data_IF_971241698897
#
_entry.id   IF_971241698897
#
_cell.length_a   1.000
_cell.length_b   1.000
_cell.length_c   1.000
_cell.angle_alpha   90.00
_cell.angle_beta   90.00
_cell.angle_gamma   90.00
#
_symmetry.space_group_name_H-M   'P 1'
#
loop_
_entity.id
_entity.type
_entity.pdbx_description
1 polymer ?
#
# COMPACT_ATOMS: atom_id res chain seq x y z
N UNK A 1 5.04 -12.94 7.20
CA UNK A 1 6.13 -12.13 6.22
C UNK A 1 7.36 -12.77 7.45
N UNK A 2 8.33 -12.71 7.30
CA UNK A 2 9.97 -13.26 7.61
C UNK A 2 10.32 -12.37 8.99
N UNK A 3 9.99 -11.21 8.94
CA UNK A 3 10.32 -10.23 9.79
C UNK A 3 9.33 -10.40 10.97
N UNK A 4 7.72 -10.79 10.93
CA UNK A 4 6.76 -10.80 11.55
C UNK A 4 6.79 -12.74 12.05
N UNK A 5 7.72 -12.88 11.62
CA UNK A 5 7.71 -14.74 12.16
C UNK A 5 9.00 -14.43 13.28
N UNK A 6 9.77 -13.64 12.91
CA UNK A 6 11.56 -13.43 13.64
C UNK A 6 11.29 -12.95 14.80
N UNK A 7 10.03 -11.60 14.84
CA UNK A 7 9.68 -10.78 16.29
C UNK A 7 8.84 -12.17 17.16
N UNK A 8 7.98 -12.80 16.44
CA UNK A 8 6.88 -13.74 16.93
C UNK A 8 7.74 -15.19 17.94
N UNK A 9 8.86 -15.06 17.86
CA UNK A 9 9.63 -16.07 17.59
C UNK A 9 11.38 -15.67 18.57
N UNK A 10 11.00 -15.01 19.23
CA UNK A 10 12.16 -13.85 20.45
C UNK A 10 13.18 -13.48 19.32
N UNK A 11 13.40 -13.23 18.28
CA UNK A 11 14.13 -12.49 17.68
C UNK A 11 14.64 -11.11 18.28
N UNK A 12 13.21 -10.37 18.78
CA UNK A 12 13.99 -9.39 19.86
C UNK A 12 13.67 -9.12 21.38
N UNK A 13 14.41 -9.58 21.90
CA UNK A 13 14.08 -9.67 23.57
C UNK A 13 14.11 -8.08 24.06
N UNK A 14 13.53 -7.88 24.59
CA UNK A 14 13.24 -6.36 25.71
C UNK A 14 12.19 -5.52 24.97
N UNK A 15 11.54 -6.54 23.86
CA UNK A 15 10.37 -5.47 23.19
C UNK A 15 9.49 -6.06 23.57
N UNK A 16 8.12 -5.38 23.66
CA UNK A 16 6.51 -5.17 24.28
C UNK A 16 5.87 -5.06 22.50
N UNK A 17 5.79 -6.28 22.62
CA UNK A 17 5.60 -6.61 20.86
C UNK A 17 3.44 -6.73 20.43
N UNK A 18 3.31 -5.51 20.24
CA UNK A 18 1.67 -5.22 19.47
C UNK A 18 1.33 -5.92 18.37
N UNK A 19 0.24 -6.76 18.39
CA UNK A 19 0.07 -7.53 17.01
C UNK A 19 -1.37 -6.49 16.93
N UNK A 20 -1.45 -5.84 15.69
CA UNK A 20 -2.70 -5.24 15.40
C UNK A 20 -3.02 -5.00 13.42
N UNK A 21 -4.17 -5.01 12.97
CA UNK A 21 -4.50 -4.67 11.33
C UNK A 21 -3.67 -3.32 11.50
N UNK A 22 -2.71 -3.26 10.12
CA UNK A 22 -2.09 -1.49 9.76
C UNK A 22 -3.04 -0.17 9.75
N UNK A 23 -4.36 -0.20 9.78
CA UNK A 23 -4.61 1.05 10.48
C UNK A 23 -4.69 0.84 11.75
N UNK A 24 -4.75 0.17 12.60
CA UNK A 24 -4.39 -0.10 14.28
C UNK A 24 -3.53 0.59 14.72
N UNK A 25 -1.99 0.32 13.77
CA UNK A 25 -0.63 0.38 13.95
C UNK A 25 -0.52 1.87 13.84
N UNK A 26 -1.10 2.45 12.55
CA UNK A 26 -0.95 3.57 11.78
C UNK A 26 -1.86 4.47 12.92
N UNK A 27 -2.80 4.03 13.88
CA UNK A 27 -3.57 5.39 14.77
C UNK A 27 -2.55 5.44 16.12
N UNK A 28 -2.29 4.07 16.46
CA UNK A 28 -1.10 4.48 17.71
C UNK A 28 -0.21 4.61 17.46
N UNK A 29 0.88 4.45 16.48
CA UNK A 29 2.18 5.19 16.09
C UNK A 29 1.89 6.77 16.13
N UNK A 30 0.82 7.28 15.65
CA UNK A 30 0.52 8.64 15.15
C UNK A 30 -0.21 9.43 16.74
N UNK A 31 -0.95 8.59 17.64
CA UNK A 31 -0.94 8.38 18.77
C UNK A 31 -0.09 8.89 20.00
N UNK A 32 1.22 8.40 19.53
CA UNK A 32 2.28 8.30 20.09
C UNK A 32 1.94 6.86 20.91
N UNK A 33 1.53 5.91 21.16
CA UNK A 33 1.33 4.69 22.09
C UNK A 33 1.64 3.73 21.53
N UNK A 34 2.96 3.80 20.67
CA UNK A 34 3.46 2.77 20.08
C UNK A 34 4.68 3.50 19.38
N UNK A 35 6.14 3.07 20.21
CA UNK A 35 7.39 3.82 19.59
C UNK A 35 7.67 3.51 18.10
N UNK A 36 7.91 2.33 17.78
CA UNK A 36 8.23 1.53 16.48
C UNK A 36 7.25 0.72 16.00
N UNK A 37 6.92 1.02 14.31
CA UNK A 37 5.53 0.05 13.72
C UNK A 37 6.08 0.33 12.31
N UNK A 38 6.21 -1.19 11.60
CA UNK A 38 5.60 -0.75 10.08
C UNK A 38 4.42 0.08 9.81
N UNK A 39 4.74 1.09 8.62
CA UNK A 39 3.63 1.83 8.58
C UNK A 39 3.80 2.22 7.03
N UNK A 40 2.43 2.33 6.46
CA UNK A 40 2.57 3.02 5.26
C UNK A 40 3.43 4.22 4.27
N UNK A 41 4.09 4.01 3.17
CA UNK A 41 4.99 5.37 2.71
C UNK A 41 3.89 6.31 2.86
N UNK A 42 2.30 5.82 2.39
CA UNK A 42 1.36 7.58 2.52
C UNK A 42 1.14 7.65 3.94
N UNK A 43 1.64 6.86 5.10
CA UNK A 43 1.36 7.49 5.97
C UNK A 43 2.90 8.08 6.68
N UNK A 44 4.07 7.74 6.47
CA UNK A 44 4.76 8.27 6.48
C UNK A 44 5.07 9.71 5.85
N UNK A 45 4.95 9.63 4.88
CA UNK A 45 5.13 11.01 3.91
C UNK A 45 4.00 12.05 4.50
N UNK A 46 3.06 11.71 5.06
CA UNK A 46 2.06 12.77 6.03
C UNK A 46 2.32 13.15 7.23
N UNK A 47 3.34 12.04 8.21
CA UNK A 47 3.62 12.71 9.48
C UNK A 47 5.57 12.35 9.36
N UNK A 48 5.80 13.03 8.68
CA UNK A 48 7.31 12.75 8.32
C UNK A 48 8.68 13.65 9.46
N UNK A 49 7.40 14.91 9.46
CA UNK A 49 7.77 15.68 11.33
C UNK A 49 8.16 14.70 11.81
N UNK A 50 6.93 14.02 12.36
CA UNK A 50 7.10 13.28 13.41
C UNK A 50 7.78 11.45 13.66
N UNK A 51 7.71 11.52 12.21
CA UNK A 51 8.45 10.08 11.91
C UNK A 51 9.94 10.21 11.67
N UNK A 52 10.84 8.95 12.20
CA UNK A 52 12.19 8.63 11.71
C UNK A 52 11.59 7.21 10.71
N UNK A 53 12.47 7.18 9.31
CA UNK A 53 12.41 6.07 8.76
C UNK A 53 13.34 5.07 9.31
N UNK A 54 13.49 3.93 9.65
CA UNK A 54 14.01 3.04 9.67
C UNK A 54 14.63 2.26 9.27
N UNK A 55 16.28 2.66 8.85
CA UNK A 55 17.26 2.38 7.32
C UNK A 55 16.82 0.52 6.97
N UNK A 56 16.99 -0.01 5.79
CA UNK A 56 17.42 -1.07 5.46
C UNK A 56 16.00 -2.01 5.42
N UNK A 57 14.70 -1.53 6.01
CA UNK A 57 13.42 -2.39 5.94
C UNK A 57 12.54 -1.60 5.66
N UNK A 58 12.23 -2.64 4.47
CA UNK A 58 10.65 -1.76 3.64
C UNK A 58 10.05 -3.03 2.67
N UNK A 59 8.93 -2.79 2.19
CA UNK A 59 8.83 -3.33 1.55
C UNK A 59 7.79 -2.53 0.09
N UNK A 60 9.14 -3.13 -0.92
CA UNK A 60 9.01 -2.76 -1.77
C UNK A 60 8.70 -3.63 -3.47
N UNK A 61 9.08 -3.02 -4.25
CA UNK A 61 9.05 -3.70 -5.57
C UNK A 61 9.86 -3.10 -6.46
N UNK A 62 10.57 -3.58 -7.55
CA UNK A 62 11.22 -3.36 -8.57
C UNK A 62 10.32 -3.71 -10.19
N UNK A 63 9.64 -3.27 -10.39
CA UNK A 63 8.72 -4.04 -11.43
C UNK A 63 7.18 -4.47 -10.29
N UNK A 64 6.41 -5.81 -11.08
CA UNK A 64 5.36 -6.07 -10.92
C UNK A 64 5.55 -6.33 -9.18
N UNK A 65 4.42 -6.18 -8.82
CA UNK A 65 4.24 -6.67 -7.00
C UNK A 65 3.25 -7.74 -7.15
N UNK A 66 2.39 -7.71 -8.11
CA UNK A 66 1.27 -8.55 -8.02
C UNK A 66 -0.36 -8.69 -7.51
N UNK A 67 -0.13 -8.16 -6.68
CA UNK A 67 -0.77 -7.71 -5.22
C UNK A 67 -1.68 -6.52 -5.30
N UNK A 68 -1.13 -5.32 -6.35
CA UNK A 68 -1.72 -4.34 -5.96
C UNK A 68 -1.95 -3.74 -7.72
N UNK A 69 -3.54 -4.41 -7.91
CA UNK A 69 -4.20 -4.14 -9.00
C UNK A 69 -5.12 -3.24 -9.78
N UNK A 70 -4.85 -2.31 -11.01
CA UNK A 70 -6.12 -1.74 -11.04
C UNK A 70 -6.34 -2.60 -12.04
N UNK A 71 -7.70 -3.33 -12.05
CA UNK A 71 -8.56 -3.66 -13.21
C UNK A 71 -9.61 -3.19 -13.38
N UNK A 72 -9.42 -2.87 -15.33
CA UNK A 72 -10.81 -1.96 -15.97
C UNK A 72 -11.06 -2.50 -16.53
N UNK A 73 -12.60 -2.25 -17.71
CA UNK A 73 -13.27 -2.94 -18.48
C UNK A 73 -12.79 -2.05 -19.70
N UNK A 74 -12.02 -1.04 -19.23
CA UNK A 74 -11.55 -0.25 -20.87
C UNK A 74 -10.30 -0.49 -20.46
N UNK A 75 -9.14 0.62 -21.60
CA UNK A 75 -8.01 0.54 -21.70
C UNK A 75 -7.83 1.93 -20.55
N UNK A 76 -6.73 1.97 -19.96
CA UNK A 76 -6.69 3.09 -18.63
C UNK A 76 -6.45 4.39 -19.41
N UNK A 77 -6.04 4.85 -20.68
CA UNK A 77 -6.32 5.64 -21.05
C UNK A 77 -7.81 6.41 -21.29
N UNK A 78 -8.45 5.33 -21.78
CA UNK A 78 -9.79 5.36 -21.79
C UNK A 78 -11.04 5.94 -19.97
N UNK A 79 -10.35 5.74 -19.42
CA UNK A 79 -10.65 5.60 -17.50
C UNK A 79 -11.77 7.42 -17.59
N UNK A 80 -10.69 8.24 -17.63
CA UNK A 80 -11.13 9.57 -17.62
C UNK A 80 -11.53 10.09 -16.67
N UNK A 81 -13.02 10.48 -16.54
CA UNK A 81 -13.68 10.92 -15.63
C UNK A 81 -15.03 9.47 -15.20
N UNK A 82 -15.04 8.77 -15.45
CA UNK A 82 -15.81 7.55 -15.28
C UNK A 82 -15.68 7.33 -13.58
N UNK A 83 -16.06 6.70 -13.26
CA UNK A 83 -16.29 5.64 -12.25
C UNK A 83 -15.25 4.91 -11.93
N UNK A 84 -15.09 4.46 -10.52
CA UNK A 84 -13.34 3.58 -10.26
C UNK A 84 -13.53 3.28 -8.66
N UNK A 85 -13.43 1.96 -8.44
CA UNK A 85 -13.88 1.93 -7.64
C UNK A 85 -12.78 1.45 -6.34
N UNK A 86 -12.69 1.38 -4.87
CA UNK A 86 -11.56 1.32 -4.21
C UNK A 86 -11.82 0.26 -3.52
N UNK A 87 -11.22 -0.78 -3.49
CA UNK A 87 -11.23 -1.74 -1.85
C UNK A 87 -10.66 -0.79 -0.43
N UNK A 88 -11.65 -1.37 0.01
CA UNK A 88 -11.23 -1.04 1.91
C UNK A 88 -10.03 -1.25 2.33
N UNK A 89 -9.31 -1.76 1.84
CA UNK A 89 -8.12 -2.50 2.42
C UNK A 89 -7.26 -1.65 2.72
N UNK A 90 -6.84 -0.92 2.13
CA UNK A 90 -5.52 -0.06 1.79
C UNK A 90 -5.39 1.38 1.20
N UNK A 91 -5.42 1.96 2.26
CA UNK A 91 -5.08 3.66 1.97
C UNK A 91 -4.35 4.29 1.03
N UNK A 92 -2.87 3.40 1.23
CA UNK A 92 -1.68 3.51 0.60
C UNK A 92 -1.78 3.45 -1.31
N UNK A 93 -2.40 1.90 -1.07
CA UNK A 93 -2.61 1.71 -3.07
C UNK A 93 -3.77 2.83 -3.02
N UNK A 94 -4.37 3.58 -2.60
CA UNK A 94 -5.88 4.68 -3.59
C UNK A 94 -4.40 5.85 -3.72
N UNK A 95 -3.86 6.05 -3.08
CA UNK A 95 -3.26 7.14 -3.18
C UNK A 95 -2.25 7.10 -4.24
N UNK A 96 -1.68 5.85 -4.61
CA UNK A 96 -0.82 5.19 -5.47
C UNK A 96 -1.39 5.52 -7.22
N UNK A 97 -2.30 4.77 -6.95
CA UNK A 97 -3.36 4.24 -8.19
C UNK A 97 -3.86 5.75 -8.79
N UNK A 98 -4.31 6.92 -7.34
CA UNK A 98 -5.02 8.46 -8.49
C UNK A 98 -3.93 9.21 -8.69
N UNK A 99 -2.53 8.78 -7.86
CA UNK A 99 -1.54 9.31 -8.62
C UNK A 99 -0.88 8.82 -10.52
N UNK A 100 -1.00 7.82 -10.15
CA UNK A 100 -0.85 6.83 -12.01
C UNK A 100 -1.94 7.41 -12.58
N UNK A 101 -2.87 7.14 -12.68
CA UNK A 101 -3.98 7.28 -13.35
C UNK A 101 -4.29 9.30 -14.25
N UNK A 102 -3.73 9.75 -12.95
CA UNK A 102 -3.41 11.12 -13.20
C UNK A 102 -2.31 11.27 -13.95
N UNK A 103 -1.32 10.64 -13.62
CA UNK A 103 -0.06 11.47 -14.34
C UNK A 103 0.48 10.62 -15.23
N UNK A 104 0.09 9.65 -15.69
CA UNK A 104 0.70 8.39 -16.78
C UNK A 104 -0.51 8.66 -17.64
N UNK A 105 -2.18 8.79 -17.32
CA UNK A 105 -3.17 8.47 -18.07
C UNK A 105 -3.98 9.59 -18.42
N UNK A 106 -3.52 11.29 -17.42
CA UNK A 106 -4.58 12.05 -17.75
C UNK A 106 -5.61 11.84 -17.17
N UNK A 107 -6.16 10.71 -16.54
CA UNK A 107 -7.68 10.34 -15.84
C UNK A 107 -7.68 11.50 -14.56
N UNK A 108 -8.95 11.11 -14.05
CA UNK A 108 -9.43 11.96 -12.76
C UNK A 108 -10.73 11.73 -12.72
N UNK A 109 -11.31 10.09 -12.30
CA UNK A 109 -12.26 9.46 -11.93
C UNK A 109 -12.82 10.12 -10.64
N UNK A 110 -14.33 9.18 -10.97
CA UNK A 110 -14.97 9.59 -9.58
C UNK A 110 -14.41 8.44 -8.80
N UNK A 111 -14.17 8.19 -7.66
CA UNK A 111 -14.12 7.11 -6.53
C UNK A 111 -15.40 6.82 -5.47
N UNK A 112 -14.95 5.51 -5.63
CA UNK A 112 -15.96 4.67 -4.47
C UNK A 112 -15.27 4.01 -3.73
N UNK A 113 -15.37 4.11 -2.23
CA UNK A 113 -14.81 2.94 -1.68
C UNK A 113 -15.71 2.02 -0.89
N UNK A 114 -15.51 0.91 -1.75
CA UNK A 114 -16.52 -0.42 -0.98
C UNK A 114 -15.53 -1.38 -0.96
N UNK A 115 -16.45 -2.75 -0.20
CA UNK A 115 -15.84 -4.32 -0.29
C UNK A 115 -16.20 -4.31 -1.48
N UNK A 116 -15.26 -5.39 -2.22
CA UNK A 116 -15.35 -5.86 -3.76
C UNK A 116 -14.84 -7.30 -3.83
N UNK A 117 -15.49 -8.36 -4.79
CA UNK A 117 -15.09 -9.62 -4.77
C UNK A 117 -14.36 -9.77 -6.65
N UNK A 118 -13.20 -10.85 -6.07
CA UNK A 118 -13.02 -11.43 -7.88
C UNK A 118 -13.87 -11.76 -8.82
N UNK A 119 -14.86 -12.54 -8.21
CA UNK A 119 -16.04 -12.72 -8.92
C UNK A 119 -16.76 -12.35 -9.47
N UNK A 120 -16.98 -10.40 -9.06
CA UNK A 120 -17.16 -9.37 -10.31
C UNK A 120 -16.08 -8.21 -10.44
N UNK A 121 -15.44 -8.53 -10.30
CA UNK A 121 -14.06 -7.30 -10.31
C UNK A 121 -14.19 -6.21 -10.76
N UNK A 122 -15.60 -5.98 -11.77
CA UNK A 122 -15.69 -4.16 -12.52
C UNK A 122 -17.43 -4.37 -12.35
N UNK A 123 -17.98 -4.41 -11.10
CA UNK A 123 -19.68 -4.27 -11.46
C UNK A 123 -19.40 -3.02 -12.36
N UNK A 124 -20.87 -3.56 -12.92
CA UNK A 124 -21.80 -2.37 -13.63
C UNK A 124 -21.55 -1.49 -13.55
N UNK A 125 -21.39 0.07 -14.47
CA UNK A 125 -21.31 1.18 -14.30
C UNK A 125 -20.18 1.49 -13.96
N UNK A 126 -19.06 0.75 -13.35
CA UNK A 126 -17.49 1.38 -13.01
C UNK A 126 -16.79 1.35 -14.20
N UNK A 127 -15.60 1.84 -14.61
CA UNK A 127 -14.47 1.49 -15.56
C UNK A 127 -13.38 0.97 -15.02
N UNK A 128 -13.50 0.70 -13.34
CA UNK A 128 -12.11 -0.26 -13.12
C UNK A 128 -12.29 -0.07 -11.68
N UNK A 129 -11.10 -1.18 -10.91
CA UNK A 129 -11.69 -1.39 -9.83
C UNK A 129 -10.23 -1.65 -8.78
N UNK A 130 -9.58 -0.95 -7.97
CA UNK A 130 -8.61 -1.38 -7.26
C UNK A 130 -8.50 -2.31 -6.34
N UNK A 131 -7.81 -3.68 -6.87
CA UNK A 131 -7.61 -4.64 -5.92
C UNK A 131 -6.31 -4.80 -4.98
N UNK A 132 -6.53 -5.82 -3.92
CA UNK A 132 -5.20 -5.59 -3.55
C UNK A 132 -4.92 -6.87 -2.62
N UNK A 133 -3.68 -7.34 -2.08
CA UNK A 133 -3.50 -8.96 -1.65
C UNK A 133 -3.95 -9.83 -2.25
N UNK A 134 -4.53 -11.56 -1.37
CA UNK A 134 -4.43 -12.04 -2.65
C UNK A 134 -5.88 -12.28 -3.81
N UNK A 135 -7.50 -11.40 -3.63
CA UNK A 135 -7.79 -11.11 -4.20
C UNK A 135 -7.21 -10.79 -5.84
N UNK A 136 -6.09 -9.40 -5.46
CA UNK A 136 -5.07 -9.27 -6.40
C UNK A 136 -4.87 -10.15 -7.10
N UNK A 137 -4.08 -11.20 -6.40
CA UNK A 137 -2.96 -12.47 -6.84
C UNK A 137 -3.93 -13.22 -7.87
N UNK A 138 -4.88 -13.71 -7.06
CA UNK A 138 -6.05 -14.22 -8.45
C UNK A 138 -6.25 -13.88 -9.55
N UNK A 139 -7.25 -12.31 -9.22
CA UNK A 139 -6.93 -12.06 -10.84
C UNK A 139 -6.05 -11.05 -11.74
N UNK A 140 -4.45 -11.38 -10.97
CA UNK A 140 -3.47 -11.46 -11.77
C UNK A 140 -3.27 -12.57 -12.25
N UNK A 141 -3.62 -14.02 -11.57
CA UNK A 141 -3.08 -15.29 -12.76
C UNK A 141 -4.37 -15.83 -13.42
N UNK A 142 -5.44 -15.32 -12.78
CA UNK A 142 -6.57 -16.08 -13.98
C UNK A 142 -7.46 -14.57 -13.97
N UNK A 143 -7.16 -13.63 -14.94
CA UNK A 143 -7.31 -13.02 -15.45
C UNK A 143 -8.96 -13.05 -16.32
N UNK A 144 -9.91 -12.46 -15.87
CA UNK A 144 -11.43 -12.85 -16.71
C UNK A 144 -11.40 -11.98 -18.03
N UNK A 145 -11.75 -12.93 -19.05
CA UNK A 145 -11.95 -12.23 -20.45
C UNK A 145 -12.73 -10.64 -20.50
N UNK A 146 -12.19 -9.95 -21.67
CA UNK A 146 -11.92 -8.97 -21.57
C UNK A 146 -11.85 -7.79 -20.62
N UNK A 147 -11.14 -8.02 -19.81
CA UNK A 147 -10.27 -7.56 -18.89
C UNK A 147 -9.15 -7.14 -18.76
N UNK A 148 -8.62 -5.47 -18.19
CA UNK A 148 -7.44 -5.14 -18.51
C UNK A 148 -7.04 -5.07 -17.44
N UNK A 149 -5.88 -5.37 -16.84
CA UNK A 149 -4.90 -5.80 -15.59
C UNK A 149 -3.91 -4.55 -15.87
N UNK A 150 -3.32 -3.90 -14.71
CA UNK A 150 -2.34 -2.63 -14.79
C UNK A 150 -2.11 -2.85 -13.02
N UNK A 151 -0.67 -3.24 -12.77
CA UNK A 151 -0.06 -3.58 -12.19
C UNK A 151 0.40 -2.37 -11.56
N UNK A 152 0.09 -2.31 -10.16
CA UNK A 152 0.75 -0.48 -10.26
C UNK A 152 2.03 -0.24 -9.64
N UNK A 153 2.57 -1.22 -9.48
CA UNK A 153 4.27 -1.35 -9.37
C UNK A 153 4.80 -1.01 -10.57
N UNK A 154 4.48 -1.80 -11.74
CA UNK A 154 4.94 -1.77 -12.86
C UNK A 154 4.74 -0.45 -13.52
N UNK A 155 3.35 0.29 -13.37
CA UNK A 155 2.78 1.64 -13.69
C UNK A 155 3.70 2.76 -12.95
N UNK A 156 4.07 2.60 -11.64
CA UNK A 156 5.00 3.77 -10.95
C UNK A 156 5.81 3.35 -11.98
N UNK A 157 6.70 2.46 -11.75
CA UNK A 157 8.73 2.04 -12.63
C UNK A 157 8.43 2.81 -13.78
N UNK A 158 7.48 2.40 -14.24
CA UNK A 158 7.34 3.24 -16.18
C UNK A 158 7.15 4.39 -15.76
N UNK A 159 6.37 4.89 -15.24
CA UNK A 159 5.99 6.54 -15.03
C UNK A 159 7.54 7.47 -14.41
N UNK A 160 8.10 6.51 -13.82
CA UNK A 160 9.23 7.35 -12.64
C UNK A 160 10.30 6.61 -13.11
N UNK A 161 10.95 5.62 -13.49
CA UNK A 161 11.96 4.70 -13.07
C UNK A 161 12.51 4.48 -11.69
N UNK A 162 11.34 4.80 -10.86
CA UNK A 162 11.70 4.16 -9.67
C UNK A 162 11.57 2.91 -8.93
N UNK A 163 11.58 2.68 -7.95
CA UNK A 163 11.28 1.14 -7.37
C UNK A 163 9.88 1.93 -6.27
N UNK A 164 8.86 1.04 -6.58
CA UNK A 164 7.73 1.80 -5.95
C UNK A 164 8.25 0.88 -4.38
N UNK A 165 7.78 2.05 -3.38
CA UNK A 165 8.01 1.58 -1.70
C UNK A 165 6.37 1.27 -1.10
N UNK A 166 5.95 0.41 -0.50
CA UNK A 166 4.48 -0.12 -0.39
C UNK A 166 4.66 0.26 0.93
N UNK A 167 5.39 -0.24 2.37
CA UNK A 167 5.51 0.19 3.59
C UNK A 167 6.76 0.05 4.04
N UNK A 168 7.21 0.87 5.22
CA UNK A 168 8.32 1.26 5.55
C UNK A 168 8.21 0.99 7.47
N UNK A 169 10.01 0.40 7.57
CA UNK A 169 9.38 0.77 9.15
C UNK A 169 9.68 2.26 9.66
N UNK A 170 8.95 2.94 10.58
CA UNK A 170 9.72 3.71 11.13
C UNK A 170 9.52 3.98 12.33
N UNK A 171 9.78 5.16 13.72
CA UNK A 171 9.97 5.24 14.99
C UNK A 171 9.43 6.59 15.29
N UNK A 172 8.66 6.93 16.14
CA UNK A 172 8.52 8.23 16.51
C UNK A 172 9.75 9.29 17.12
N UNK A 173 10.17 10.70 16.42
CA UNK A 173 11.27 11.09 16.43
C UNK A 173 11.45 11.28 18.43
N UNK A 174 10.83 11.36 18.96
CA UNK A 174 10.89 11.82 20.42
C UNK A 174 11.37 10.45 21.15
N UNK A 175 10.73 9.09 20.66
CA UNK A 175 11.18 7.81 20.96
C UNK A 175 12.92 8.15 20.56
N UNK A 176 12.77 7.70 19.54
CA UNK A 176 14.36 7.53 18.48
C UNK A 176 15.37 9.19 19.14
N UNK A 177 14.96 10.45 19.22
CA UNK A 177 15.87 10.93 20.57
C UNK A 177 16.13 10.21 21.88
N UNK A 178 15.07 9.65 22.52
CA UNK A 178 15.08 9.50 23.73
C UNK A 178 15.90 8.41 23.92
N UNK A 179 16.07 7.42 23.01
CA UNK A 179 16.55 5.91 23.12
C UNK A 179 17.51 5.76 21.77
N UNK A 180 18.26 6.00 21.70
CA UNK A 180 19.13 5.75 20.03
C UNK A 180 19.56 4.31 20.30
N UNK A 181 20.12 4.10 21.03
CA UNK A 181 20.70 2.42 21.34
C UNK A 181 19.90 1.83 21.23
N UNK A 182 18.42 1.80 21.15
CA UNK A 182 17.64 1.17 20.87
C UNK A 182 16.60 0.70 19.81
N UNK A 183 17.51 1.59 18.68
CA UNK A 183 17.52 1.51 17.13
C UNK A 183 18.45 1.03 16.25
N UNK A 184 19.68 1.12 17.46
CA UNK A 184 20.81 0.35 16.46
C UNK A 184 21.06 -1.42 16.63
N UNK A 185 20.11 -2.02 17.32
CA UNK A 185 19.86 -3.27 17.97
C UNK A 185 19.72 -4.21 16.04
#
# INVERSE_FOLDING_TARGET
LPLTYALAHGAAQGLDILRATPAQLNGRLEARNLDVSGVSSITYARHADDLLILPDVCIASDGDVRSVLLVSRVPAENIGARRVLLSDKSASSHALLKIILRRAYDAVPQYETRALTPEDPVPEGAAGALFIGDDALELYHHPPEGIYIYDLAREWKQMTGARMVFGIWAAARTFAAAHPAELEM
#
